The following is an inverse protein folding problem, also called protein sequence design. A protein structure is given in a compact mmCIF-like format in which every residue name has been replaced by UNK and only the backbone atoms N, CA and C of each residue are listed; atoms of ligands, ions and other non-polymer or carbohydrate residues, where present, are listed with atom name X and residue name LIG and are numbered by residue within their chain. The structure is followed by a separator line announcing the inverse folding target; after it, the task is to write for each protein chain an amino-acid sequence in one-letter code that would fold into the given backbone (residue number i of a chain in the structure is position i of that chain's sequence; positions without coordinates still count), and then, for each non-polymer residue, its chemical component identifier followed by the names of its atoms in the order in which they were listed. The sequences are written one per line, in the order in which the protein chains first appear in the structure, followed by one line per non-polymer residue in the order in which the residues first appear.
data_IF_292180285315
#
_entry.id   IF_292180285315
#
_cell.length_a   1.000
_cell.length_b   1.000
_cell.length_c   1.000
_cell.angle_alpha   90.00
_cell.angle_beta   90.00
_cell.angle_gamma   90.00
#
_symmetry.space_group_name_H-M   'P 1'
#
loop_
_entity.id
_entity.type
_entity.pdbx_description
1 polymer ?
#
# COMPACT_ATOMS: atom_id res chain seq x y z
N UNK A 1 -21.60 -19.19 3.77
CA UNK A 1 -20.59 -19.62 4.47
C UNK A 1 -19.18 -19.37 4.05
N UNK A 2 -18.32 -18.59 4.58
CA UNK A 2 -17.00 -18.04 3.78
C UNK A 2 -15.87 -19.81 4.12
N UNK A 3 -15.02 -19.36 2.36
CA UNK A 3 -14.30 -20.33 2.08
C UNK A 3 -12.40 -19.68 2.12
N UNK A 4 -11.37 -20.59 2.87
CA UNK A 4 -10.48 -19.74 3.32
C UNK A 4 -9.52 -19.99 1.78
N UNK A 5 -8.68 -18.72 1.84
CA UNK A 5 -7.52 -18.89 0.88
C UNK A 5 -6.40 -19.64 1.58
N UNK A 6 -5.78 -21.10 0.45
CA UNK A 6 -5.08 -21.59 0.88
C UNK A 6 -3.77 -21.13 1.42
N UNK A 7 -3.18 -20.24 0.10
CA UNK A 7 -2.36 -19.79 0.06
C UNK A 7 -2.22 -18.22 0.05
N UNK A 8 -1.16 -17.18 -0.07
CA UNK A 8 -1.07 -15.69 -0.47
C UNK A 8 -1.10 -15.19 -1.53
N UNK A 9 -0.23 -16.57 -2.34
CA UNK A 9 -0.55 -16.45 -3.95
C UNK A 9 -2.26 -16.71 -4.67
N UNK A 10 -2.82 -17.18 -3.68
CA UNK A 10 -4.08 -17.40 -4.18
C UNK A 10 -4.94 -15.98 -4.26
N UNK A 11 -4.34 -15.16 -3.17
CA UNK A 11 -5.06 -13.91 -3.28
C UNK A 11 -4.52 -12.63 -3.72
N UNK A 12 -2.73 -12.99 -4.18
CA UNK A 12 -2.31 -12.31 -4.78
C UNK A 12 -3.05 -12.28 -6.64
N UNK A 13 -3.33 -13.68 -7.37
CA UNK A 13 -3.30 -13.84 -8.34
C UNK A 13 -5.10 -13.29 -8.53
N UNK A 14 -5.65 -13.31 -7.67
CA UNK A 14 -6.85 -12.77 -7.53
C UNK A 14 -7.33 -11.31 -7.60
N UNK A 15 -6.41 -10.63 -6.77
CA UNK A 15 -6.58 -9.23 -7.01
C UNK A 15 -5.17 -8.57 -7.90
N UNK A 16 -4.95 -9.07 -8.53
CA UNK A 16 -3.81 -8.89 -9.27
C UNK A 16 -4.48 -8.67 -10.87
N UNK A 17 -5.56 -9.65 -10.83
CA UNK A 17 -6.54 -10.03 -11.99
C UNK A 17 -7.48 -8.87 -12.04
N UNK A 18 -8.01 -8.22 -10.95
CA UNK A 18 -8.89 -7.18 -10.83
C UNK A 18 -8.35 -5.97 -9.70
N UNK A 19 -7.37 -5.10 -10.06
CA UNK A 19 -6.79 -3.82 -9.32
C UNK A 19 -7.83 -3.08 -9.73
N UNK A 20 -7.83 -2.65 -10.81
CA UNK A 20 -9.07 -1.91 -11.46
C UNK A 20 -10.26 -2.03 -10.98
N UNK A 21 -10.90 -2.95 -10.77
CA UNK A 21 -12.47 -3.07 -10.13
C UNK A 21 -12.01 -2.97 -8.65
N UNK A 22 -11.13 -3.49 -7.74
CA UNK A 22 -11.42 -3.42 -6.63
C UNK A 22 -10.77 -2.19 -5.76
N UNK A 23 -9.50 -1.46 -6.23
CA UNK A 23 -9.08 -0.29 -5.98
C UNK A 23 -8.86 0.90 -6.49
N UNK A 24 -9.27 0.68 -8.46
CA UNK A 24 -9.18 1.74 -9.36
C UNK A 24 -7.40 2.26 -9.59
N UNK A 25 -6.84 0.85 -9.46
CA UNK A 25 -5.67 0.99 -9.77
C UNK A 25 -4.97 0.11 -10.94
N UNK A 26 -4.37 0.95 -11.82
CA UNK A 26 -3.37 0.57 -13.22
C UNK A 26 -2.50 -0.71 -12.45
N UNK A 27 -2.60 -2.19 -12.93
CA UNK A 27 -1.92 -3.05 -12.38
C UNK A 27 -0.67 -2.69 -13.50
N UNK A 28 0.40 -2.86 -12.41
CA UNK A 28 1.97 -2.65 -13.50
C UNK A 28 2.84 -4.16 -13.78
N UNK A 29 3.42 -4.56 -12.37
CA UNK A 29 3.71 -5.78 -12.36
C UNK A 29 3.94 -6.55 -11.36
N UNK A 30 3.83 -7.74 -11.46
CA UNK A 30 4.18 -8.62 -10.19
C UNK A 30 5.51 -8.90 -9.42
N UNK A 31 6.12 -9.59 -8.65
CA UNK A 31 6.99 -10.06 -7.88
C UNK A 31 8.01 -9.02 -8.24
N UNK A 32 8.10 -7.72 -8.78
CA UNK A 32 8.86 -6.57 -8.76
C UNK A 32 9.97 -6.63 -7.79
N UNK A 33 11.13 -7.30 -8.56
CA UNK A 33 12.44 -7.38 -7.54
C UNK A 33 13.15 -6.11 -7.94
N UNK A 34 13.72 -5.68 -6.43
CA UNK A 34 15.05 -4.02 -6.42
C UNK A 34 15.47 -4.34 -5.17
N UNK A 35 17.00 -4.44 -5.21
CA UNK A 35 17.61 -4.50 -4.34
C UNK A 35 17.63 -5.87 -3.91
N UNK A 36 17.57 -6.43 -2.97
CA UNK A 36 17.02 -7.28 -1.61
C UNK A 36 15.85 -7.63 -1.80
N UNK A 37 14.83 -6.20 -1.84
CA UNK A 37 13.61 -6.52 -2.09
C UNK A 37 12.51 -6.70 -2.88
N UNK A 38 11.28 -7.91 -3.05
CA UNK A 38 10.75 -8.07 -3.85
C UNK A 38 9.30 -7.70 -3.52
N UNK A 39 8.79 -6.45 -4.20
CA UNK A 39 7.70 -6.26 -4.17
C UNK A 39 6.59 -7.82 -4.75
N UNK A 40 5.63 -7.59 -3.85
CA UNK A 40 4.24 -8.78 -4.37
C UNK A 40 3.48 -8.04 -5.87
N UNK A 41 3.33 -7.09 -5.34
CA UNK A 41 2.45 -6.29 -6.37
C UNK A 41 2.62 -4.89 -6.74
N UNK A 42 3.11 -4.47 -7.97
CA UNK A 42 3.10 -2.93 -8.18
C UNK A 42 2.08 -2.33 -8.99
N UNK A 43 1.75 -1.42 -8.38
CA UNK A 43 0.46 -0.81 -9.30
C UNK A 43 0.98 0.81 -9.25
N UNK A 44 -0.26 1.32 -10.22
CA UNK A 44 -0.33 2.92 -10.47
C UNK A 44 -1.55 3.79 -10.34
N UNK A 45 -1.48 4.52 -9.57
CA UNK A 45 -2.89 5.26 -9.63
C UNK A 45 -2.26 6.59 -10.40
N UNK A 46 -3.63 6.74 -11.58
CA UNK A 46 -4.12 7.24 -12.58
C UNK A 46 -4.06 8.58 -11.93
N UNK A 47 -5.13 9.07 -10.79
CA UNK A 47 -6.46 9.75 -10.58
C UNK A 47 -4.98 10.66 -9.60
N UNK A 48 -3.67 9.99 -9.03
CA UNK A 48 -3.53 10.42 -7.78
C UNK A 48 -1.95 10.53 -8.70
N UNK A 49 -1.66 10.37 -9.41
CA UNK A 49 -0.20 10.01 -10.36
C UNK A 49 0.38 9.35 -9.26
N UNK A 50 0.23 8.23 -8.77
CA UNK A 50 1.34 7.87 -8.06
C UNK A 50 1.77 6.81 -7.49
N UNK A 51 2.42 6.32 -7.16
CA UNK A 51 2.58 4.40 -7.00
C UNK A 51 2.23 3.46 -5.60
N UNK A 52 1.57 3.02 -6.22
CA UNK A 52 0.91 1.77 -4.88
C UNK A 52 1.77 0.67 -4.77
N UNK A 53 2.22 -0.13 -4.05
CA UNK A 53 2.87 -1.26 -3.65
C UNK A 53 1.64 -2.03 -2.89
N UNK A 54 1.13 -3.40 -3.12
CA UNK A 54 0.10 -4.06 -2.62
C UNK A 54 1.23 -5.28 -2.43
N UNK A 55 0.89 -5.85 -0.86
CA UNK A 55 1.29 -6.72 0.25
C UNK A 55 0.40 -7.79 0.07
N UNK A 56 0.51 -9.15 0.26
CA UNK A 56 -0.25 -9.89 0.68
C UNK A 56 0.23 -10.56 1.65
N UNK A 57 -0.94 -10.82 2.73
CA UNK A 57 -0.19 -11.26 4.54
C UNK A 57 -1.42 -12.35 4.45
N UNK A 58 -1.05 -13.84 5.15
CA UNK A 58 -1.87 -14.83 5.48
C UNK A 58 -1.71 -15.02 7.20
N UNK A 59 -0.80 -14.41 7.74
CA UNK A 59 -0.34 -15.04 9.14
C UNK A 59 -0.36 -13.64 10.02
N UNK A 60 -0.37 -14.40 11.29
CA UNK A 60 -0.53 -12.92 12.35
C UNK A 60 1.09 -12.61 12.25
N UNK A 61 2.01 -13.07 12.22
CA UNK A 61 3.36 -12.47 12.78
C UNK A 61 4.33 -11.29 11.96
N UNK A 62 3.77 -10.27 11.35
CA UNK A 62 4.78 -9.37 11.05
C UNK A 62 4.06 -7.88 10.96
N UNK A 63 5.39 -7.33 11.56
CA UNK A 63 4.73 -5.29 11.78
C UNK A 63 4.40 -5.31 9.93
N UNK A 64 3.30 -5.00 9.93
CA UNK A 64 2.87 -4.02 8.67
C UNK A 64 3.62 -2.82 8.74
N UNK A 65 3.78 -1.89 9.64
CA UNK A 65 4.47 -0.77 9.76
C UNK A 65 5.71 -0.70 9.24
N UNK A 66 6.74 -1.66 9.95
CA UNK A 66 8.23 -1.49 9.66
C UNK A 66 8.45 -1.91 8.05
N UNK A 67 8.01 -3.12 7.49
CA UNK A 67 7.43 -3.50 6.06
C UNK A 67 6.83 -2.17 5.55
N UNK A 68 5.97 -1.54 5.34
CA UNK A 68 5.67 -0.32 5.13
C UNK A 68 6.51 0.93 4.24
N UNK A 69 6.96 1.25 5.71
CA UNK A 69 8.18 1.96 5.65
C UNK A 69 9.40 1.45 4.85
N UNK A 70 9.70 0.33 5.11
CA UNK A 70 10.59 0.24 4.14
C UNK A 70 10.27 0.19 2.74
N UNK A 71 9.18 -0.59 2.45
CA UNK A 71 8.86 -0.19 0.93
C UNK A 71 8.87 1.26 0.51
N UNK A 72 8.50 2.36 1.14
CA UNK A 72 8.42 3.14 0.67
C UNK A 72 9.37 4.13 0.73
N UNK A 73 10.46 4.04 1.59
CA UNK A 73 11.91 4.47 1.61
C UNK A 73 12.30 3.62 -0.12
N UNK A 74 12.66 2.28 0.10
CA UNK A 74 13.10 1.78 -1.10
C UNK A 74 12.09 2.57 -2.28
N UNK A 75 11.17 2.88 -2.68
CA UNK A 75 10.79 3.40 -3.58
C UNK A 75 11.58 4.94 -3.57
N UNK A 76 11.38 5.60 -2.60
CA UNK A 76 11.51 7.08 -2.62
C UNK A 76 13.38 7.26 -2.76
N UNK A 77 13.80 6.18 -2.41
CA UNK A 77 15.36 6.03 -2.94
C UNK A 77 15.51 5.67 -4.52
N UNK A 78 14.77 4.83 -5.16
CA UNK A 78 14.81 4.57 -6.01
C UNK A 78 14.06 4.24 -7.11
N UNK A 79 13.53 6.07 -7.18
CA UNK A 79 12.55 6.69 -8.16
C UNK A 79 12.68 6.18 -9.81
N UNK A 80 13.82 6.04 -9.98
CA UNK A 80 13.87 5.95 -11.31
C UNK A 80 13.29 4.58 -12.01
N UNK A 81 14.00 3.63 -10.77
CA UNK A 81 13.93 2.26 -11.33
C UNK A 81 12.18 1.66 -11.53
N UNK A 82 11.60 2.61 -10.51
CA UNK A 82 9.76 2.44 -10.39
C UNK A 82 9.36 3.22 -11.43
N UNK A 83 10.24 4.07 -12.11
CA UNK A 83 9.54 5.02 -13.65
C UNK A 83 9.61 4.13 -14.60
N UNK A 84 10.88 3.35 -14.89
CA UNK A 84 11.38 2.56 -15.46
C UNK A 84 10.43 1.17 -15.88
N UNK A 85 10.13 0.81 -14.06
CA UNK A 85 9.51 -0.82 -14.52
C UNK A 85 8.29 -0.39 -15.23
N UNK A 86 7.46 0.61 -14.86
CA UNK A 86 6.08 1.53 -15.19
C UNK A 86 6.37 1.13 -16.60
N UNK A 87 7.32 1.98 -17.46
CA UNK A 87 7.36 1.83 -18.91
C UNK A 87 7.64 1.25 -19.63
N UNK A 88 8.40 0.39 -18.76
CA UNK A 88 8.57 -1.19 -19.78
C UNK A 88 7.56 -2.03 -19.73
N UNK A 89 6.46 -2.14 -18.54
CA UNK A 89 5.62 -2.42 -18.35
C UNK A 89 4.37 -2.45 -19.31
N UNK A 90 4.05 -0.85 -19.54
CA UNK A 90 3.24 -0.41 -19.56
C UNK A 90 3.36 0.24 -21.11
N UNK A 91 4.76 0.19 -21.71
CA UNK A 91 5.01 0.83 -23.39
C UNK A 91 4.79 2.21 -23.30
N UNK A 92 4.86 3.18 -22.11
CA UNK A 92 4.59 4.49 -21.91
C UNK A 92 6.07 5.07 -21.28
N UNK A 93 5.60 6.30 -21.39
CA UNK A 93 6.80 7.47 -21.29
C UNK A 93 6.48 8.33 -20.05
N UNK A 94 6.53 7.78 -18.84
CA UNK A 94 6.41 8.16 -17.69
C UNK A 94 7.41 9.32 -17.65
N UNK A 95 7.40 10.32 -16.64
CA UNK A 95 8.64 10.69 -16.51
C UNK A 95 8.65 11.26 -15.27
N UNK A 96 9.31 11.82 -14.37
CA UNK A 96 9.92 11.95 -13.00
C UNK A 96 9.29 12.98 -12.62
N UNK A 97 8.68 14.16 -13.24
CA UNK A 97 7.61 15.00 -13.20
C UNK A 97 6.42 14.76 -12.92
N UNK A 98 5.69 13.67 -13.70
CA UNK A 98 4.95 12.93 -14.10
C UNK A 98 4.12 12.69 -12.76
N UNK A 99 5.02 11.89 -11.56
CA UNK A 99 4.86 11.15 -10.49
C UNK A 99 4.52 11.91 -9.33
N UNK A 100 3.23 12.19 -8.44
CA UNK A 100 3.03 12.62 -7.55
C UNK A 100 3.75 11.51 -6.28
N UNK A 101 4.72 11.49 -6.03
CA UNK A 101 5.76 10.49 -4.86
C UNK A 101 5.11 10.86 -3.57
N UNK A 102 4.38 11.85 -3.18
CA UNK A 102 4.15 12.49 -1.71
C UNK A 102 2.25 11.77 -1.54
N UNK A 103 2.13 10.97 -2.77
CA UNK A 103 0.06 10.43 -2.73
C UNK A 103 0.87 8.51 -2.56
N UNK A 104 2.15 8.45 -2.64
CA UNK A 104 2.43 6.62 -2.45
C UNK A 104 2.23 6.01 -1.25
N UNK A 105 1.77 5.22 -1.58
CA UNK A 105 0.82 4.38 -0.39
C UNK A 105 1.39 2.70 -0.38
N UNK A 106 1.09 2.10 0.85
CA UNK A 106 1.09 0.67 0.59
C UNK A 106 0.02 -0.04 1.37
N UNK A 107 -0.63 -0.96 0.34
CA UNK A 107 -2.20 -1.50 0.80
C UNK A 107 -1.61 -3.10 1.21
N UNK A 108 -1.83 -3.00 2.22
CA UNK A 108 -1.86 -4.39 3.05
C UNK A 108 -3.08 -5.53 2.84
N UNK A 109 -2.89 -6.52 2.48
CA UNK A 109 -4.02 -7.30 1.84
C UNK A 109 -4.09 -8.77 2.68
N UNK A 110 -5.06 -9.06 3.44
CA UNK A 110 -5.02 -10.30 4.73
C UNK A 110 -6.52 -10.66 4.31
N UNK A 111 -6.43 -11.96 4.54
CA UNK A 111 -8.29 -12.93 5.40
C UNK A 111 -8.19 -11.98 6.63
N UNK A 112 -7.28 -11.75 7.57
CA UNK A 112 -7.77 -10.88 8.85
C UNK A 112 -6.42 -9.94 9.47
N UNK A 113 -6.66 -8.93 10.30
CA UNK A 113 -5.46 -8.42 10.34
C UNK A 113 -5.68 -8.96 12.01
N UNK A 114 -5.06 -8.87 13.12
CA UNK A 114 -5.14 -8.97 14.66
C UNK A 114 -4.91 -7.46 15.09
N UNK A 115 -5.08 -7.63 16.37
CA UNK A 115 -5.19 -6.20 17.17
C UNK A 115 -4.23 -5.24 17.41
N UNK A 116 -2.98 -5.89 17.43
CA UNK A 116 -1.75 -5.43 17.11
C UNK A 116 -1.32 -4.68 15.40
N UNK A 117 -1.41 -5.24 14.53
CA UNK A 117 -0.98 -4.61 13.22
C UNK A 117 -2.53 -3.54 13.23
N UNK A 118 -3.83 -3.79 13.25
CA UNK A 118 -4.62 -2.38 13.24
C UNK A 118 -4.46 -1.44 14.19
N UNK A 119 -3.56 -1.95 15.25
CA UNK A 119 -3.44 -0.73 16.10
C UNK A 119 -2.30 0.01 15.67
N UNK A 120 -1.53 -0.65 15.07
CA UNK A 120 -0.26 0.27 14.34
C UNK A 120 -0.15 0.68 13.43
N UNK A 121 -1.07 0.67 12.56
CA UNK A 121 -1.34 1.55 11.38
C UNK A 121 -2.73 2.41 12.12
N UNK A 122 -2.85 2.58 13.23
CA UNK A 122 -4.08 3.47 13.52
C UNK A 122 -3.58 5.00 14.03
N UNK A 123 -2.94 5.70 13.34
CA UNK A 123 -2.77 7.22 12.53
C UNK A 123 -3.43 7.88 11.77
N UNK A 124 -3.45 8.86 12.00
CA UNK A 124 -3.88 9.62 11.01
C UNK A 124 -3.04 9.63 9.50
N UNK A 125 -1.78 10.04 9.75
CA UNK A 125 -0.69 9.79 8.75
C UNK A 125 0.23 9.19 8.04
N UNK A 126 -0.40 7.93 8.57
CA UNK A 126 -0.09 6.57 7.90
C UNK A 126 -0.30 6.26 6.75
N UNK A 127 0.85 6.29 5.43
CA UNK A 127 0.67 5.64 4.59
C UNK A 127 0.43 4.39 4.04
N UNK A 128 -0.58 3.98 4.66
CA UNK A 128 -1.27 2.06 4.64
C UNK A 128 -1.99 2.11 4.78
N UNK A 129 -2.73 1.06 4.48
CA UNK A 129 -3.94 0.85 4.11
C UNK A 129 -3.90 -0.53 4.54
N UNK A 130 -5.09 -1.14 5.01
CA UNK A 130 -5.35 -2.48 5.90
C UNK A 130 -6.58 -2.92 5.59
N UNK A 131 -6.51 -4.32 3.99
CA UNK A 131 -8.07 -4.58 3.56
C UNK A 131 -7.76 -6.64 4.28
N UNK A 132 -9.29 -6.27 4.64
CA UNK A 132 -9.43 -7.75 4.76
C UNK A 132 -10.29 -8.18 3.56
N UNK A 133 -9.54 -9.53 3.19
CA UNK A 133 -10.07 -10.09 1.72
C UNK A 133 -11.02 -11.37 2.25
N UNK A 134 -12.14 -11.73 1.82
CA UNK A 134 -12.90 -12.70 2.51
C UNK A 134 -13.44 -13.63 1.57
N UNK A 135 -13.39 -14.86 1.33
CA UNK A 135 -14.13 -15.42 -0.59
C UNK A 135 -15.50 -15.88 0.82
N UNK A 136 -16.04 -16.21 -0.30
CA UNK A 136 -17.31 -16.84 -0.22
C UNK A 136 -17.76 -18.38 -1.15
N UNK A 137 -18.71 -19.04 -0.68
CA UNK A 137 -19.29 -20.21 -1.22
C UNK A 137 -19.77 -19.66 -2.63
N UNK A 138 -20.42 -18.92 -2.23
CA UNK A 138 -20.95 -18.69 -3.80
C UNK A 138 -20.61 -17.43 -4.61
N UNK A 139 -18.70 -17.76 -4.61
CA UNK A 139 -17.94 -17.28 -5.22
C UNK A 139 -18.16 -15.66 -4.83
N UNK A 140 -18.69 -15.19 -4.38
CA UNK A 140 -18.82 -13.92 -3.75
C UNK A 140 -17.35 -13.67 -3.54
N UNK A 141 -16.82 -12.41 -3.19
CA UNK A 141 -15.67 -11.83 -2.76
C UNK A 141 -16.08 -10.12 -1.60
N UNK A 142 -15.70 -10.55 -0.41
CA UNK A 142 -15.73 -9.27 -0.06
C UNK A 142 -14.39 -8.42 0.36
N UNK A 143 -14.12 -7.16 -0.53
CA UNK A 143 -13.02 -6.38 0.52
C UNK A 143 -13.53 -5.20 1.50
N UNK A 144 -13.07 -4.87 2.90
CA UNK A 144 -13.16 -4.29 3.98
C UNK A 144 -12.12 -3.65 4.48
N UNK A 145 -11.87 -2.18 3.99
CA UNK A 145 -10.87 -1.42 4.70
C UNK A 145 -10.73 -1.03 6.54
N UNK A 146 -9.87 -1.08 6.98
CA UNK A 146 -9.55 -0.73 7.95
C UNK A 146 -9.96 0.53 8.23
N UNK A 147 -10.59 1.10 9.00
CA UNK A 147 -10.38 2.78 8.88
C UNK A 147 -9.78 3.25 10.52
N UNK A 148 -8.77 4.29 10.14
CA UNK A 148 -8.46 4.41 11.28
C UNK A 148 -9.38 5.28 12.06
N UNK A 149 -9.92 5.75 13.47
CA UNK A 149 -9.98 5.69 14.42
C UNK A 149 -9.52 6.94 15.29
N UNK A 150 -7.86 7.29 14.73
CA UNK A 150 -7.09 8.01 15.65
C UNK A 150 -6.45 9.43 14.90
N UNK A 151 -6.94 10.85 15.44
CA UNK A 151 -6.02 11.94 15.24
C UNK A 151 -4.94 12.15 15.61
N UNK A 152 -4.09 10.95 16.08
CA UNK A 152 -2.96 11.39 16.32
C UNK A 152 -1.87 11.03 15.13
N UNK A 153 -0.57 11.80 15.09
CA UNK A 153 0.11 11.33 13.90
C UNK A 153 1.25 10.47 14.64
N UNK A 154 1.81 9.70 13.76
CA UNK A 154 3.39 8.84 13.51
C UNK A 154 4.17 9.62 14.18
N UNK A 155 4.48 10.96 13.53
CA UNK A 155 5.52 11.71 13.90
C UNK A 155 5.76 12.13 15.09
N UNK A 156 4.50 12.25 15.68
CA UNK A 156 4.64 12.60 17.26
C UNK A 156 5.50 11.22 18.01
N UNK A 157 5.74 10.41 17.62
CA UNK A 157 6.63 8.86 18.44
C UNK A 157 7.71 9.48 18.16
N UNK A 158 8.36 9.11 19.45
CA UNK A 158 9.62 9.56 20.07
C UNK A 158 10.78 7.94 19.88
N UNK A 159 12.00 7.84 19.53
CA UNK A 159 12.72 6.67 19.11
C UNK A 159 13.53 6.95 17.92
N UNK A 160 14.33 5.53 17.89
CA UNK A 160 15.33 5.20 16.98
C UNK A 160 14.75 5.10 15.53
N UNK A 161 13.40 4.08 15.86
CA UNK A 161 12.62 3.98 14.64
C UNK A 161 11.67 5.46 13.94
N UNK A 162 12.27 6.42 14.18
CA UNK A 162 12.11 7.76 14.12
C UNK A 162 12.61 8.33 12.63
N UNK A 163 13.93 8.17 12.52
CA UNK A 163 14.37 8.60 11.34
C UNK A 163 13.78 7.70 10.11
N UNK A 164 13.78 6.68 9.67
CA UNK A 164 13.38 6.31 8.47
C UNK A 164 11.38 6.79 8.20
N UNK A 165 10.68 6.96 9.48
CA UNK A 165 9.34 7.68 9.93
C UNK A 165 9.44 8.96 9.13
N UNK A 166 10.24 9.47 9.90
CA UNK A 166 10.84 11.10 9.63
C UNK A 166 10.91 11.40 7.69
N UNK A 167 12.37 10.55 7.52
CA UNK A 167 12.48 10.61 5.75
C UNK A 167 11.14 10.35 5.22
N UNK A 168 10.76 9.48 5.11
CA UNK A 168 9.11 9.15 4.43
C UNK A 168 8.59 10.02 4.65
N UNK A 169 8.20 10.62 6.02
CA UNK A 169 6.95 11.66 6.20
C UNK A 169 7.48 13.06 5.53
N UNK A 170 8.61 13.53 4.93
CA UNK A 170 9.31 14.43 4.28
C UNK A 170 8.42 14.40 3.28
N UNK A 171 8.63 13.09 2.41
CA UNK A 171 7.96 13.13 1.28
C UNK A 171 6.33 12.52 1.05
N UNK A 172 5.92 11.62 1.69
CA UNK A 172 4.70 11.31 1.28
C UNK A 172 3.98 11.83 2.35
N UNK A 173 2.71 12.20 2.01
CA UNK A 173 2.02 13.31 2.61
C UNK A 173 0.47 12.48 2.75
N UNK A 174 -0.07 12.23 3.69
CA UNK A 174 -1.49 11.90 3.85
C UNK A 174 -2.50 12.69 4.18
N UNK A 175 -3.00 12.98 3.03
CA UNK A 175 -4.26 13.87 3.16
C UNK A 175 -5.26 13.76 4.10
N UNK A 176 -5.75 14.32 5.19
CA UNK A 176 -6.75 13.65 6.19
C UNK A 176 -8.02 14.22 5.30
N UNK A 177 -9.31 13.28 6.08
CA UNK A 177 -10.72 14.25 5.24
C UNK A 177 -10.97 15.84 5.62
N UNK A 178 -10.78 16.14 7.02
CA UNK A 178 -10.44 17.75 7.08
C UNK A 178 -9.48 18.75 6.48
N UNK A 179 -8.91 18.23 5.47
CA UNK A 179 -8.10 18.79 4.57
C UNK A 179 -8.75 19.06 3.29
N UNK A 180 -9.26 17.92 2.76
CA UNK A 180 -10.54 18.53 1.97
C UNK A 180 -11.01 19.37 1.44
N UNK A 181 -12.06 19.69 3.21
CA UNK A 181 -12.58 20.72 2.89
C UNK A 181 -12.46 22.01 3.03
N UNK A 182 -11.48 22.35 3.54
CA UNK A 182 -11.07 23.59 3.83
C UNK A 182 -10.51 25.02 2.18
N UNK A 183 -11.15 24.24 1.05
CA UNK A 183 -10.64 24.64 0.01
C UNK A 183 -12.19 25.17 -0.71
N UNK A 184 -13.22 25.57 0.23
CA UNK A 184 -14.39 26.15 -0.63
C UNK A 184 -15.30 27.14 -0.14
#
# INVERSE_FOLDING_TARGET
DTTPFNLEKDIQKLVEGNTEEFFSLEFVSSEFSLNEFRIDTLCFDEENKSFVIIEYKKGKSYSVIDQGYSYLSLMLNNKSDFILEYNECKKNNLKRGDVDWSSSKVIFISPSFNTYQKNSVNFQDVPFELWEIKKYSNNMISLNQHQSSSKESIQNLEGDKSSIIKDVGKEVRVVSEDELFVGK
#
